data_IF_294702210922
#
_entry.id   IF_294702210922
#
_cell.length_a   1.000
_cell.length_b   1.000
_cell.length_c   1.000
_cell.angle_alpha   90.00
_cell.angle_beta   90.00
_cell.angle_gamma   90.00
#
_symmetry.space_group_name_H-M   'P 1'
#
loop_
_entity.id
_entity.type
_entity.pdbx_description
1 polymer ?
#
# COMPACT_ATOMS: atom_id res chain seq x y z
N UNK A 1 -17.45 -9.76 3.20
CA UNK A 1 -17.09 -10.64 2.21
C UNK A 1 -16.23 -11.51 2.64
N UNK A 2 -16.09 -13.03 1.84
CA UNK A 2 -15.19 -13.99 2.02
C UNK A 2 -14.52 -14.30 0.62
N UNK A 3 -13.39 -14.46 0.27
CA UNK A 3 -12.37 -14.36 -0.79
C UNK A 3 -11.79 -15.73 -0.62
N UNK A 4 -11.74 -16.66 -1.40
CA UNK A 4 -11.10 -18.14 -2.02
C UNK A 4 -10.76 -18.33 -3.03
N UNK A 5 -9.64 -19.14 -3.20
CA UNK A 5 -9.32 -19.83 -5.03
C UNK A 5 -9.69 -21.40 -4.46
N UNK A 6 -10.48 -21.25 -5.65
CA UNK A 6 -10.54 -22.69 -5.81
C UNK A 6 -10.80 -23.36 -7.17
N UNK A 7 -10.65 -24.23 -7.71
CA UNK A 7 -10.17 -24.91 -8.45
C UNK A 7 -11.71 -26.59 -9.18
N UNK A 8 -12.27 -25.84 -10.16
CA UNK A 8 -13.79 -26.73 -10.76
C UNK A 8 -12.62 -27.28 -11.69
N UNK A 9 -13.31 -28.80 -12.00
CA UNK A 9 -13.01 -29.31 -13.62
C UNK A 9 -11.59 -28.64 -14.10
N UNK A 10 -10.54 -28.37 -13.64
CA UNK A 10 -9.64 -28.16 -14.35
C UNK A 10 -9.29 -26.19 -14.70
N UNK A 11 -10.64 -26.01 -14.31
CA UNK A 11 -10.35 -24.35 -14.22
C UNK A 11 -10.31 -24.05 -12.71
N UNK A 12 -9.12 -22.68 -12.47
CA UNK A 12 -8.80 -21.60 -11.80
C UNK A 12 -9.80 -20.72 -11.36
N UNK A 13 -10.17 -20.49 -10.24
CA UNK A 13 -11.70 -19.42 -10.02
C UNK A 13 -11.06 -18.56 -8.61
N UNK A 14 -11.23 -16.72 -8.72
CA UNK A 14 -10.89 -17.17 -7.50
C UNK A 14 -12.57 -16.89 -7.06
N UNK A 15 -13.34 -17.11 -5.86
CA UNK A 15 -14.59 -17.11 -5.50
C UNK A 15 -14.64 -16.01 -4.44
N UNK A 16 -15.87 -14.92 -4.65
CA UNK A 16 -15.96 -14.32 -3.88
C UNK A 16 -17.21 -14.59 -3.17
N UNK A 17 -17.94 -15.15 -1.77
CA UNK A 17 -19.42 -15.24 -1.41
C UNK A 17 -19.70 -14.00 -1.03
N UNK A 18 -20.90 -13.69 -1.40
CA UNK A 18 -21.84 -12.62 -1.06
C UNK A 18 -22.51 -12.48 0.23
N UNK A 19 -23.00 -11.43 0.92
CA UNK A 19 -23.79 -11.22 1.81
C UNK A 19 -25.23 -11.14 0.87
N UNK A 20 -25.88 -11.80 1.26
CA UNK A 20 -27.12 -11.88 0.68
C UNK A 20 -28.26 -10.17 0.34
N UNK A 21 -27.27 -9.65 -0.09
CA UNK A 21 -28.03 -7.24 -0.34
C UNK A 21 -28.54 -8.02 -1.42
N UNK A 22 -29.95 -7.44 -1.88
CA UNK A 22 -30.44 -7.28 -3.34
C UNK A 22 -29.44 -6.07 -4.14
N UNK A 23 -29.05 -4.91 -3.16
CA UNK A 23 -28.29 -3.68 -4.24
C UNK A 23 -27.15 -4.36 -4.90
N UNK A 24 -26.52 -5.32 -4.03
CA UNK A 24 -25.08 -6.02 -4.72
C UNK A 24 -25.62 -6.76 -5.80
N UNK A 25 -26.25 -7.76 -5.40
CA UNK A 25 -27.21 -8.66 -6.77
C UNK A 25 -27.53 -7.91 -7.79
N UNK A 26 -27.72 -6.94 -7.94
CA UNK A 26 -28.56 -6.22 -9.24
C UNK A 26 -27.02 -6.14 -9.74
N UNK A 27 -26.39 -4.89 -9.10
CA UNK A 27 -24.73 -4.12 -9.75
C UNK A 27 -23.76 -5.72 -10.39
N UNK A 28 -23.74 -6.81 -9.61
CA UNK A 28 -23.33 -7.37 -9.89
C UNK A 28 -24.09 -8.68 -11.44
N UNK A 29 -25.01 -8.32 -11.32
CA UNK A 29 -26.00 -9.11 -12.79
C UNK A 29 -25.46 -8.16 -14.10
N UNK A 30 -24.90 -6.60 -14.08
CA UNK A 30 -24.45 -6.46 -14.82
C UNK A 30 -23.33 -6.49 -15.20
N UNK A 31 -22.64 -6.98 -14.84
CA UNK A 31 -20.95 -7.36 -15.06
C UNK A 31 -20.93 -9.30 -15.34
N UNK A 32 -22.38 -10.46 -14.63
CA UNK A 32 -22.36 -11.08 -15.40
C UNK A 32 -22.68 -11.51 -16.31
N UNK A 33 -23.67 -10.67 -16.97
CA UNK A 33 -23.84 -10.82 -18.10
C UNK A 33 -23.13 -10.11 -19.21
N UNK A 34 -22.14 -9.45 -18.68
CA UNK A 34 -21.55 -8.29 -19.96
C UNK A 34 -20.06 -8.98 -20.06
N UNK A 35 -19.24 -8.88 -21.09
CA UNK A 35 -17.69 -9.20 -20.94
C UNK A 35 -17.26 -7.63 -20.61
N UNK A 36 -16.78 -7.55 -20.04
CA UNK A 36 -16.01 -5.92 -19.91
C UNK A 36 -14.73 -5.43 -19.70
N UNK A 37 -14.29 -5.04 -20.38
CA UNK A 37 -12.60 -4.74 -21.00
C UNK A 37 -12.06 -5.03 -19.54
N UNK A 38 -10.74 -5.41 -19.73
CA UNK A 38 -10.08 -4.85 -18.38
C UNK A 38 -10.54 -5.69 -17.23
N UNK A 39 -11.67 -6.31 -16.96
CA UNK A 39 -12.82 -7.12 -16.34
C UNK A 39 -12.35 -8.46 -16.56
N UNK A 40 -12.09 -9.53 -15.16
CA UNK A 40 -11.69 -10.98 -15.17
C UNK A 40 -13.47 -11.48 -15.40
N UNK A 41 -13.30 -12.20 -16.06
CA UNK A 41 -14.56 -12.88 -16.58
C UNK A 41 -15.17 -13.40 -15.00
N UNK A 42 -16.58 -12.98 -14.78
CA UNK A 42 -17.28 -13.71 -13.83
C UNK A 42 -18.47 -14.48 -14.29
N UNK A 43 -18.76 -15.36 -13.19
CA UNK A 43 -20.42 -15.87 -13.60
C UNK A 43 -20.80 -16.15 -12.01
N UNK A 44 -22.11 -16.22 -11.81
CA UNK A 44 -22.50 -16.50 -10.72
C UNK A 44 -23.31 -17.46 -10.13
N UNK A 45 -23.15 -18.53 -9.29
CA UNK A 45 -24.11 -19.09 -8.98
C UNK A 45 -24.59 -18.94 -7.31
N UNK A 46 -25.55 -20.05 -7.27
CA UNK A 46 -26.31 -19.98 -5.59
C UNK A 46 -26.19 -21.14 -5.67
N UNK A 47 -25.15 -21.23 -4.10
CA UNK A 47 -25.17 -22.19 -3.60
C UNK A 47 -25.78 -22.42 -1.75
N UNK A 48 -26.42 -23.09 -1.35
CA UNK A 48 -27.24 -22.85 0.35
C UNK A 48 -27.76 -21.78 0.62
N UNK A 49 -28.49 -21.13 -0.49
CA UNK A 49 -29.39 -19.70 -0.79
C UNK A 49 -27.96 -18.33 -0.37
N UNK A 50 -26.53 -18.51 -0.36
CA UNK A 50 -25.27 -17.82 -0.86
C UNK A 50 -25.05 -17.77 -2.15
N UNK A 51 -25.09 -16.26 -3.00
CA UNK A 51 -24.32 -16.36 -4.00
C UNK A 51 -22.78 -16.34 -3.96
N UNK A 52 -22.15 -17.03 -5.04
CA UNK A 52 -21.37 -16.90 -5.34
C UNK A 52 -20.36 -16.33 -6.66
N UNK A 53 -19.67 -15.21 -6.63
CA UNK A 53 -19.30 -15.27 -8.21
C UNK A 53 -17.89 -15.72 -8.08
N UNK A 54 -17.52 -16.64 -9.66
CA UNK A 54 -16.86 -17.08 -9.85
C UNK A 54 -15.46 -16.32 -10.99
N UNK A 55 -14.59 -15.94 -10.39
CA UNK A 55 -13.73 -15.14 -11.65
C UNK A 55 -12.92 -15.90 -11.76
N UNK A 56 -13.12 -16.44 -13.44
CA UNK A 56 -11.96 -16.99 -14.45
C UNK A 56 -11.04 -16.31 -14.10
N UNK A 57 -9.60 -17.55 -13.74
CA UNK A 57 -8.27 -16.52 -13.24
C UNK A 57 -7.30 -17.71 -13.95
N UNK A 58 -7.99 -18.86 -14.79
CA UNK A 58 -7.26 -19.20 -15.79
C UNK A 58 -6.52 -19.28 -16.64
N UNK A 59 -5.12 -19.69 -16.81
CA UNK A 59 -4.31 -18.71 -17.61
C UNK A 59 -3.65 -16.88 -17.38
N UNK A 60 -4.13 -17.05 -16.34
CA UNK A 60 -3.45 -15.81 -15.70
C UNK A 60 -2.68 -15.44 -14.44
N UNK A 61 -1.72 -14.69 -13.95
CA UNK A 61 -1.18 -14.71 -12.63
C UNK A 61 -1.67 -13.64 -11.49
N UNK A 62 -1.75 -13.70 -10.58
CA UNK A 62 -1.64 -12.43 -9.50
C UNK A 62 -0.31 -11.76 -10.07
N UNK A 63 -0.78 -10.51 -9.67
CA UNK A 63 0.76 -9.34 -9.18
C UNK A 63 1.00 -9.37 -8.38
N UNK A 64 1.37 -10.10 -7.22
CA UNK A 64 2.19 -10.63 -6.04
C UNK A 64 2.89 -11.39 -6.46
N UNK A 65 2.17 -12.62 -7.17
CA UNK A 65 3.25 -13.69 -7.94
C UNK A 65 3.94 -13.46 -9.57
N UNK A 66 3.85 -12.07 -10.05
CA UNK A 66 4.44 -11.81 -10.86
C UNK A 66 5.67 -11.13 -10.70
N UNK A 67 5.53 -10.53 -9.43
CA UNK A 67 6.97 -9.81 -8.97
C UNK A 67 7.32 -10.16 -7.14
N UNK A 68 6.78 -11.53 -7.32
CA UNK A 68 7.76 -12.10 -6.09
C UNK A 68 9.14 -12.17 -5.75
N UNK A 69 9.66 -12.30 -7.48
CA UNK A 69 11.17 -12.61 -7.62
C UNK A 69 11.81 -11.79 -8.35
N UNK A 70 11.26 -10.77 -9.06
CA UNK A 70 11.68 -9.75 -10.21
C UNK A 70 11.00 -8.68 -9.19
N UNK A 71 11.56 -7.51 -9.76
CA UNK A 71 11.34 -5.68 -9.47
C UNK A 71 10.28 -5.55 -11.05
N UNK A 72 9.71 -4.63 -10.60
CA UNK A 72 9.04 -3.83 -11.47
C UNK A 72 9.40 -2.58 -12.49
N UNK A 73 9.48 -2.85 -14.06
CA UNK A 73 10.36 -2.04 -14.37
C UNK A 73 9.18 -0.57 -14.41
N UNK A 74 9.48 0.30 -15.33
CA UNK A 74 8.50 1.29 -15.74
C UNK A 74 7.39 1.03 -16.75
N UNK A 75 7.45 -0.27 -17.75
CA UNK A 75 6.49 -0.43 -18.62
C UNK A 75 5.32 -1.64 -17.45
N UNK A 76 6.33 -1.79 -16.71
CA UNK A 76 4.89 -2.47 -15.70
C UNK A 76 4.12 -2.25 -14.71
N UNK A 77 4.87 -0.75 -14.46
CA UNK A 77 4.24 0.18 -13.69
C UNK A 77 3.24 1.38 -14.75
N UNK A 78 3.87 1.45 -15.78
CA UNK A 78 2.95 2.29 -16.87
C UNK A 78 1.76 1.10 -17.48
N UNK A 79 1.72 -0.19 -17.66
CA UNK A 79 0.63 -1.10 -17.90
C UNK A 79 -0.38 -1.40 -16.83
N UNK A 80 0.31 -1.13 -15.83
CA UNK A 80 -0.55 -1.33 -14.50
C UNK A 80 -1.61 -0.27 -14.52
N UNK A 81 -1.19 1.03 -14.56
CA UNK A 81 -1.78 2.36 -14.27
C UNK A 81 -2.86 2.82 -15.66
N UNK A 82 -2.39 2.03 -16.84
CA UNK A 82 -3.36 1.73 -18.13
C UNK A 82 -4.42 0.99 -17.91
N UNK A 83 -3.91 -0.16 -17.24
CA UNK A 83 -5.11 -1.51 -16.77
C UNK A 83 -6.47 -1.03 -15.83
N UNK A 84 -5.82 0.23 -14.60
CA UNK A 84 -6.15 0.46 -13.80
C UNK A 84 -8.35 1.81 -14.54
N UNK A 85 -6.62 3.04 -15.56
CA UNK A 85 -7.90 3.43 -15.96
C UNK A 85 -8.86 3.05 -17.07
N UNK A 86 -8.25 1.74 -17.79
CA UNK A 86 -9.26 1.25 -18.90
C UNK A 86 -10.12 0.71 -18.10
N UNK A 87 -10.11 0.11 -16.31
CA UNK A 87 -10.93 -0.70 -15.68
C UNK A 87 -12.11 0.11 -15.24
N UNK A 88 -11.62 1.42 -15.26
CA UNK A 88 -12.58 2.39 -14.50
C UNK A 88 -13.69 3.17 -15.60
N UNK A 89 -12.43 3.40 -16.64
CA UNK A 89 -13.84 4.01 -17.79
C UNK A 89 -14.88 2.91 -17.81
N UNK A 90 -14.34 1.70 -17.89
CA UNK A 90 -15.43 0.40 -18.34
C UNK A 90 -16.52 0.33 -17.38
N UNK A 91 -16.20 0.65 -16.06
CA UNK A 91 -17.28 0.89 -15.40
C UNK A 91 -18.08 1.73 -14.90
N UNK A 92 -17.70 3.61 -15.29
CA UNK A 92 -18.15 4.32 -15.79
C UNK A 92 -19.22 4.08 -17.04
N UNK A 93 -18.61 3.47 -18.27
CA UNK A 93 -19.00 3.41 -18.99
C UNK A 93 -20.78 2.57 -18.80
N UNK A 94 -20.86 1.49 -18.07
CA UNK A 94 -21.88 0.64 -17.41
C UNK A 94 -22.24 1.25 -16.15
N UNK A 95 -22.26 2.40 -15.58
CA UNK A 95 -22.79 3.32 -14.50
C UNK A 95 -22.77 2.47 -13.23
N UNK A 96 -21.38 1.57 -13.17
CA UNK A 96 -21.14 1.34 -12.02
C UNK A 96 -20.92 1.94 -11.18
N UNK A 97 -20.68 1.76 -10.23
CA UNK A 97 -19.85 2.24 -8.94
C UNK A 97 -18.26 1.65 -8.80
N UNK A 98 -17.37 3.12 -8.70
CA UNK A 98 -16.22 2.50 -9.34
C UNK A 98 -15.31 2.04 -7.83
N UNK A 99 -16.34 2.05 -6.60
CA UNK A 99 -15.46 1.93 -5.42
C UNK A 99 -15.49 0.48 -5.17
N UNK A 100 -16.97 -0.74 -5.89
CA UNK A 100 -16.44 -1.66 -6.75
C UNK A 100 -15.54 -2.68 -6.67
N UNK A 101 -13.89 -1.76 -7.28
CA UNK A 101 -12.95 -2.13 -8.35
C UNK A 101 -12.34 -2.84 -6.63
N UNK A 102 -11.45 -4.12 -7.02
CA UNK A 102 -10.89 -4.51 -6.41
C UNK A 102 -9.05 -4.27 -6.39
N UNK A 103 -8.69 -3.01 -5.84
CA UNK A 103 -7.21 -3.26 -6.00
C UNK A 103 -6.09 -3.59 -5.12
N UNK A 104 -6.58 -4.82 -4.60
CA UNK A 104 -5.81 -5.55 -3.70
C UNK A 104 -4.66 -6.18 -4.98
N UNK A 105 -3.63 -6.35 -5.00
CA UNK A 105 -2.10 -6.82 -5.68
C UNK A 105 -2.79 -8.38 -5.56
N UNK A 106 -3.21 -9.08 -4.61
CA UNK A 106 -3.05 -10.48 -4.82
C UNK A 106 -4.52 -10.82 -6.10
N UNK A 107 -5.30 -9.77 -6.15
CA UNK A 107 -6.26 -9.71 -7.08
C UNK A 107 -6.68 -9.21 -8.23
N UNK A 108 -5.75 -8.79 -8.82
CA UNK A 108 -4.90 -8.48 -9.86
C UNK A 108 -4.54 -9.25 -10.90
N UNK A 109 -4.77 -9.68 -11.65
CA UNK A 109 -4.63 -10.39 -12.42
C UNK A 109 -3.72 -10.32 -13.91
N UNK A 110 -2.54 -10.64 -14.39
CA UNK A 110 -1.95 -10.47 -15.29
C UNK A 110 -2.00 -11.26 -16.67
N UNK A 111 -2.78 -10.90 -17.45
CA UNK A 111 -2.57 -11.97 -18.93
C UNK A 111 -1.96 -11.63 -19.83
N UNK A 112 -0.85 -12.86 -19.37
CA UNK A 112 0.53 -12.51 -20.67
C UNK A 112 -0.09 -13.25 -21.85
N UNK A 113 -0.74 -13.73 -22.53
CA UNK A 113 -1.60 -13.78 -23.87
C UNK A 113 -1.81 -12.45 -24.33
N UNK A 114 -2.67 -11.25 -23.55
CA UNK A 114 -2.73 -9.91 -23.84
C UNK A 114 -1.69 -9.21 -23.43
N UNK A 115 -1.20 -9.54 -22.65
CA UNK A 115 0.09 -8.71 -22.20
C UNK A 115 -0.82 -7.50 -21.52
N UNK A 116 -1.91 -7.58 -20.59
CA UNK A 116 -3.02 -7.04 -19.81
C UNK A 116 -3.05 -7.14 -18.64
N UNK A 117 -3.41 -6.27 -17.16
CA UNK A 117 -4.03 -6.46 -16.24
C UNK A 117 -5.70 -6.85 -16.77
N UNK A 118 -5.91 -7.77 -15.62
CA UNK A 118 -7.59 -7.93 -15.24
C UNK A 118 -8.03 -7.69 -13.88
N UNK A 119 -8.88 -7.06 -13.32
CA UNK A 119 -9.19 -6.87 -12.61
C UNK A 119 -10.63 -7.23 -12.05
N UNK A 120 -10.52 -7.65 -10.70
CA UNK A 120 -12.22 -8.55 -10.05
C UNK A 120 -12.70 -6.82 -9.96
N UNK A 121 -14.29 -6.98 -9.92
CA UNK A 121 -15.07 -5.98 -9.70
C UNK A 121 -16.11 -6.49 -8.59
N UNK A 122 -16.24 -5.95 -7.74
CA UNK A 122 -17.44 -6.62 -6.55
C UNK A 122 -18.54 -5.88 -5.92
N UNK A 123 -19.44 -5.43 -6.40
CA UNK A 123 -20.25 -4.34 -5.42
C UNK A 123 -20.22 -3.92 -4.08
N UNK A 124 -20.16 -4.98 -3.18
CA UNK A 124 -20.24 -5.10 -1.89
C UNK A 124 -19.11 -4.75 -1.56
N UNK A 125 -18.02 -4.29 -2.27
CA UNK A 125 -15.96 -3.86 -1.78
C UNK A 125 -16.32 -2.75 -0.78
N UNK A 126 -15.62 -2.78 0.41
CA UNK A 126 -15.90 -1.92 1.78
C UNK A 126 -14.60 -0.99 1.13
N UNK A 127 -13.41 -1.69 0.45
CA UNK A 127 -12.46 -0.59 0.43
C UNK A 127 -12.53 0.59 -0.81
N UNK A 128 -12.50 1.67 -0.10
CA UNK A 128 -13.07 2.83 -1.61
C UNK A 128 -11.57 2.39 -2.67
N UNK A 129 -11.70 2.85 -3.39
CA UNK A 129 -11.32 3.66 -4.71
C UNK A 129 -9.98 4.05 -4.04
N UNK A 130 -9.76 5.22 -3.57
CA UNK A 130 -8.96 5.90 -3.28
C UNK A 130 -7.90 5.32 -2.41
N UNK A 131 -8.62 4.18 -1.62
CA UNK A 131 -7.46 3.16 -0.07
C UNK A 131 -7.05 2.54 -1.03
N UNK A 132 -7.78 2.16 -1.98
CA UNK A 132 -7.73 0.64 -2.99
C UNK A 132 -5.75 1.30 -3.60
N UNK A 133 -6.50 2.63 -4.40
CA UNK A 133 -5.31 3.07 -5.28
C UNK A 133 -4.00 3.37 -4.09
N UNK A 134 -3.71 3.60 -3.48
CA UNK A 134 -2.94 4.31 -2.34
C UNK A 134 -2.40 2.80 -1.83
N UNK A 135 -3.09 1.91 -1.50
CA UNK A 135 -2.33 0.20 -1.14
C UNK A 135 -1.83 -0.43 -1.94
N UNK A 136 -1.83 -0.12 -3.29
CA UNK A 136 -1.67 -0.62 -4.42
C UNK A 136 -0.79 -0.17 -5.13
N UNK A 137 -0.22 1.20 -4.78
CA UNK A 137 0.83 1.98 -5.26
C UNK A 137 1.78 2.02 -4.27
N UNK A 138 1.50 1.66 -2.71
CA UNK A 138 2.62 1.32 -1.93
C UNK A 138 3.46 0.04 -1.91
N UNK A 139 1.77 -1.11 -2.43
CA UNK A 139 3.19 -2.08 -3.23
C UNK A 139 3.90 -2.46 -4.13
N UNK A 140 3.25 -1.23 -4.73
CA UNK A 140 4.61 -0.94 -6.45
C UNK A 140 5.46 -0.20 -6.06
N UNK A 141 5.50 0.66 -5.39
CA UNK A 141 7.25 1.22 -4.59
C UNK A 141 7.76 0.16 -4.20
N UNK A 142 7.07 -0.80 -3.25
CA UNK A 142 8.16 -1.23 -2.17
C UNK A 142 8.44 -2.26 -3.23
N UNK A 143 8.29 -2.58 -4.18
CA UNK A 143 8.73 -4.05 -5.43
C UNK A 143 9.00 -3.27 -6.77
N UNK A 144 8.93 -1.94 -6.58
CA UNK A 144 10.06 -1.31 -8.08
C UNK A 144 11.01 -0.95 -8.39
N UNK A 145 12.22 -1.65 -9.22
CA UNK A 145 13.34 -1.38 -9.65
C UNK A 145 14.35 -0.08 -9.39
N UNK A 146 14.71 -0.30 -8.06
CA UNK A 146 15.59 1.02 -8.01
C UNK A 146 16.50 1.62 -8.86
N UNK A 147 17.17 0.78 -9.33
CA UNK A 147 18.05 0.64 -10.21
C UNK A 147 17.32 1.51 -11.53
N UNK A 148 16.36 1.43 -11.98
CA UNK A 148 15.59 1.98 -13.00
C UNK A 148 14.89 3.72 -12.43
N UNK A 149 15.46 4.43 -12.42
CA UNK A 149 15.35 6.27 -11.95
C UNK A 149 13.58 6.12 -12.39
N UNK A 150 13.42 6.38 -14.32
CA UNK A 150 12.37 6.43 -14.89
C UNK A 150 11.19 5.63 -13.84
N UNK A 151 11.29 4.47 -13.68
CA UNK A 151 10.24 3.52 -12.81
C UNK A 151 10.12 4.21 -11.69
N UNK A 152 10.58 4.59 -10.83
CA UNK A 152 11.28 4.96 -9.33
C UNK A 152 10.28 6.26 -9.64
N UNK A 153 10.54 7.33 -10.56
CA UNK A 153 10.04 8.86 -10.41
C UNK A 153 8.51 8.40 -11.25
N UNK A 154 8.09 7.26 -11.93
CA UNK A 154 6.65 7.18 -12.14
C UNK A 154 5.92 6.94 -11.13
N UNK A 155 6.46 5.65 -10.37
CA UNK A 155 5.34 5.23 -9.02
C UNK A 155 5.11 6.04 -8.05
N UNK A 156 6.36 6.55 -7.81
CA UNK A 156 6.46 7.95 -6.47
C UNK A 156 5.23 9.27 -6.66
N UNK A 157 5.81 9.54 -8.18
CA UNK A 157 4.85 10.59 -8.89
C UNK A 157 3.31 10.55 -8.86
N UNK A 158 2.50 9.07 -9.62
CA UNK A 158 1.60 8.49 -9.26
C UNK A 158 0.86 8.37 -7.55
N UNK A 159 1.94 8.07 -6.79
CA UNK A 159 1.82 7.46 -5.41
C UNK A 159 0.95 8.91 -4.45
N UNK A 160 2.28 9.81 -5.07
CA UNK A 160 1.82 11.13 -4.74
C UNK A 160 0.91 11.97 -4.68
N UNK A 161 -0.03 12.14 -6.47
CA UNK A 161 -1.07 12.62 -6.37
C UNK A 161 -2.48 11.40 -6.03
N UNK A 162 -2.26 10.31 -6.18
CA UNK A 162 -3.01 9.78 -5.28
C UNK A 162 -3.39 10.10 -3.26
N UNK A 163 -2.15 10.56 -2.83
CA UNK A 163 -1.93 10.70 -1.37
C UNK A 163 -2.38 12.33 -1.06
N UNK A 164 -2.99 12.89 -1.90
CA UNK A 164 -3.39 14.40 -2.20
C UNK A 164 -4.56 14.50 -2.63
N UNK A 165 -4.88 13.77 -3.14
CA UNK A 165 -6.67 13.34 -2.84
C UNK A 165 -7.18 14.02 -4.21
N UNK A 166 -6.12 13.96 -5.50
CA UNK A 166 -6.51 14.57 -6.74
C UNK A 166 -6.25 13.97 -7.83
N UNK A 167 -6.86 11.91 -7.70
CA UNK A 167 -6.31 11.05 -8.60
C UNK A 167 -7.72 11.78 -9.96
N UNK A 168 -7.16 12.47 -11.07
CA UNK A 168 -7.59 12.48 -11.86
C UNK A 168 -7.16 11.41 -12.74
N UNK A 169 -7.67 10.27 -12.83
CA UNK A 169 -7.44 8.93 -13.39
C UNK A 169 -7.12 9.13 -14.81
N UNK A 170 -7.45 10.18 -16.44
CA UNK A 170 -6.93 10.20 -17.56
C UNK A 170 -5.36 10.82 -17.36
N UNK A 171 -5.31 11.31 -16.32
CA UNK A 171 -3.87 12.12 -16.13
C UNK A 171 -2.57 11.28 -15.34
N UNK A 172 -2.90 10.02 -14.37
CA UNK A 172 -2.35 8.99 -13.88
C UNK A 172 -1.26 8.88 -14.24
N UNK A 173 -0.70 8.78 -15.72
CA UNK A 173 0.43 8.59 -16.07
C UNK A 173 1.64 9.84 -16.29
N UNK A 174 0.92 10.86 -16.30
CA UNK A 174 1.70 12.24 -16.90
C UNK A 174 2.60 12.35 -15.74
N UNK A 175 3.54 12.25 -16.58
CA UNK A 175 4.70 12.76 -15.63
C UNK A 175 4.70 14.02 -16.04
N UNK A 176 4.52 14.94 -14.60
CA UNK A 176 5.19 16.18 -14.61
C UNK A 176 6.27 16.41 -14.66
N UNK A 177 6.45 16.63 -16.05
CA UNK A 177 7.32 17.30 -16.97
C UNK A 177 7.90 18.41 -15.87
N UNK A 178 9.27 18.35 -15.35
CA UNK A 178 9.69 19.50 -14.23
C UNK A 178 9.32 20.53 -14.76
N UNK A 179 8.13 21.36 -14.13
CA UNK A 179 8.10 22.50 -14.46
C UNK A 179 9.50 23.21 -13.84
N UNK A 180 10.44 23.28 -15.31
CA UNK A 180 11.57 24.33 -14.76
C UNK A 180 11.28 25.58 -13.58
N UNK A 181 11.67 25.22 -12.74
CA UNK A 181 11.91 25.97 -11.79
C UNK A 181 12.53 27.84 -12.41
N UNK A 182 11.65 28.18 -13.50
CA UNK A 182 11.74 29.60 -13.66
C UNK A 182 12.29 30.41 -12.63
N UNK A 183 14.17 30.31 -12.99
CA UNK A 183 14.61 31.26 -12.03
C UNK A 183 13.72 32.49 -12.09
N UNK A 184 13.71 33.41 -10.73
CA UNK A 184 13.14 34.37 -11.23
C UNK A 184 14.44 35.36 -11.76
N UNK A 185 14.17 35.64 -12.94
CA UNK A 185 14.84 36.92 -13.52
C UNK A 185 15.23 37.85 -13.19
N UNK A 186 16.16 38.24 -12.40
CA UNK A 186 16.99 38.70 -11.27
C UNK A 186 16.98 40.40 -11.94
N UNK A 187 15.91 40.94 -11.67
CA UNK A 187 15.78 42.27 -12.34
C UNK A 187 16.72 43.41 -11.10
N UNK A 188 18.03 43.62 -11.65
CA UNK A 188 18.54 44.16 -10.26
C UNK A 188 18.36 45.46 -10.71
N UNK A 189 17.57 45.86 -9.80
CA UNK A 189 16.95 47.18 -8.87
C UNK A 189 17.98 47.18 -8.11
N UNK A 190 18.43 48.76 -8.35
CA UNK A 190 19.73 49.04 -7.44
C UNK A 190 19.09 50.02 -6.45
N UNK A 191 18.76 49.55 -5.49
CA UNK A 191 18.75 49.96 -3.90
C UNK A 191 20.10 50.36 -2.87
N UNK A 192 19.52 51.48 -2.66
CA UNK A 192 21.19 51.73 -1.76
C UNK A 192 20.82 51.11 -0.32
N UNK A 193 22.17 50.30 0.58
CA UNK A 193 22.27 49.46 1.79
C UNK A 193 21.81 50.74 2.56
N UNK A 194 21.15 50.33 3.36
CA UNK A 194 21.12 51.01 4.83
C UNK A 194 20.46 49.87 5.85
N UNK A 195 21.71 49.56 6.74
CA UNK A 195 21.64 48.43 7.96
C UNK A 195 20.56 48.11 8.53
N UNK A 196 20.26 47.12 8.54
CA UNK A 196 19.14 46.33 8.90
C UNK A 196 19.44 44.96 9.25
N UNK A 197 20.20 44.45 10.47
CA UNK A 197 19.97 42.91 10.50
C UNK A 197 18.96 42.58 11.15
N UNK A 198 18.28 41.62 10.25
CA UNK A 198 16.91 40.45 10.62
C UNK A 198 17.64 39.46 11.38
N UNK A 199 17.20 39.14 12.36
CA UNK A 199 17.60 37.61 13.51
C UNK A 199 17.05 36.62 12.45
N UNK A 200 17.74 35.93 12.15
CA UNK A 200 17.31 34.08 11.39
C UNK A 200 16.62 33.58 12.61
N UNK A 201 15.33 33.16 12.37
CA UNK A 201 14.51 32.39 13.40
C UNK A 201 15.06 31.32 13.66
N UNK A 202 15.67 30.64 13.97
CA UNK A 202 15.97 28.98 13.44
C UNK A 202 14.79 28.24 13.59
N UNK A 203 13.78 27.47 12.46
CA UNK A 203 13.47 26.62 12.89
C UNK A 203 13.72 25.19 12.11
N UNK A 204 15.18 24.74 12.25
CA UNK A 204 15.63 23.58 11.54
C UNK A 204 15.86 22.45 12.65
N UNK A 205 15.33 22.41 13.95
CA UNK A 205 15.41 22.06 15.13
C UNK A 205 14.40 20.95 15.41
N UNK A 206 13.59 21.08 15.24
CA UNK A 206 12.26 20.15 15.34
C UNK A 206 12.14 18.59 15.17
N UNK A 207 12.46 18.38 14.16
CA UNK A 207 12.73 17.26 13.28
C UNK A 207 14.12 15.83 13.48
N UNK A 208 14.87 16.41 14.00
CA UNK A 208 15.99 16.04 14.65
C UNK A 208 15.92 15.42 16.20
N UNK A 209 15.23 16.10 16.59
CA UNK A 209 15.09 15.83 18.20
C UNK A 209 14.03 14.63 18.51
N UNK A 210 12.67 14.75 17.70
CA UNK A 210 11.97 13.80 17.53
C UNK A 210 12.29 12.23 17.47
N UNK A 211 13.62 11.90 16.36
CA UNK A 211 14.07 10.51 16.29
C UNK A 211 15.16 10.12 17.26
N UNK A 212 15.85 11.16 18.38
CA UNK A 212 16.32 11.08 19.33
C UNK A 212 15.80 10.49 20.13
N UNK A 213 14.45 11.38 20.61
CA UNK A 213 13.63 10.52 21.72
C UNK A 213 12.97 9.42 20.90
N UNK A 214 12.54 8.91 20.02
CA UNK A 214 12.42 7.38 19.18
C UNK A 214 13.42 6.55 19.68
N UNK A 215 14.99 6.96 19.72
CA UNK A 215 15.62 5.98 19.95
C UNK A 215 16.26 6.18 21.25
N UNK A 216 15.85 7.09 22.31
CA UNK A 216 15.65 6.69 23.57
C UNK A 216 14.85 6.05 24.10
N UNK A 217 13.91 5.79 24.04
CA UNK A 217 12.46 5.05 24.56
C UNK A 217 12.58 3.78 23.53
N UNK A 218 13.12 3.84 22.55
CA UNK A 218 13.38 2.05 21.91
C UNK A 218 14.53 1.55 22.57
N UNK A 219 15.71 2.29 23.08
CA UNK A 219 16.71 1.66 23.84
C UNK A 219 16.48 1.21 25.31
N UNK A 220 15.51 2.46 25.84
CA UNK A 220 14.70 1.81 26.95
C UNK A 220 14.19 0.47 27.14
N UNK A 221 13.23 0.35 26.10
CA UNK A 221 12.11 -1.10 25.82
C UNK A 221 12.87 -2.14 25.81
N UNK A 222 13.53 -1.75 24.93
CA UNK A 222 14.96 -2.83 25.02
C UNK A 222 15.26 -3.87 25.83
N UNK A 223 16.41 -2.59 26.75
CA UNK A 223 16.87 -2.76 28.40
C UNK A 223 15.61 -3.49 29.35
N UNK A 224 14.57 -2.82 29.17
CA UNK A 224 13.70 -3.65 30.35
C UNK A 224 12.82 -4.98 29.96
N UNK A 225 12.83 -5.40 28.76
CA UNK A 225 12.56 -6.22 27.86
C UNK A 225 13.39 -7.39 28.64
N UNK A 226 15.12 -6.89 28.80
CA UNK A 226 16.56 -7.68 28.86
C UNK A 226 16.48 -8.20 30.55
N UNK A 227 15.70 -7.62 31.15
CA UNK A 227 15.30 -7.17 32.44
C UNK A 227 14.28 -8.27 32.96
N UNK A 228 13.24 -8.31 32.69
CA UNK A 228 11.86 -8.95 32.76
C UNK A 228 12.17 -10.56 32.59
N UNK A 229 13.51 -10.66 31.79
CA UNK A 229 13.64 -11.82 30.55
C UNK A 229 14.65 -12.32 31.88
N UNK A 230 15.84 -11.53 32.34
CA UNK A 230 16.62 -11.94 33.56
C UNK A 230 16.00 -12.71 34.88
N UNK A 231 14.83 -11.70 35.25
CA UNK A 231 14.04 -12.03 36.42
C UNK A 231 13.65 -13.43 36.47
N UNK A 232 12.69 -13.62 34.75
CA UNK A 232 12.25 -14.57 34.90
C UNK A 232 12.88 -16.51 34.61
N UNK A 233 14.75 -16.06 34.21
CA UNK A 233 15.16 -16.72 34.02
C UNK A 233 15.67 -17.41 35.39
N UNK A 234 15.93 -16.25 36.56
CA UNK A 234 15.81 -16.86 37.93
C UNK A 234 14.78 -17.66 38.22
N UNK A 235 13.45 -17.32 38.05
CA UNK A 235 12.49 -17.62 38.93
C UNK A 235 12.32 -19.04 38.60
N UNK A 236 12.17 -19.56 36.83
CA UNK A 236 12.59 -20.80 36.48
C UNK A 236 13.28 -21.71 36.81
N UNK A 237 14.84 -21.16 36.84
CA UNK A 237 15.78 -22.34 37.41
C UNK A 237 15.71 -22.20 39.03
N UNK A 238 15.40 -21.96 39.81
CA UNK A 238 15.54 -22.01 41.25
C UNK A 238 16.57 -21.96 41.88
N UNK A 239 17.38 -21.07 41.34
CA UNK A 239 18.99 -20.78 41.67
C UNK A 239 19.13 -19.79 42.80
N UNK A 240 19.14 -20.61 43.74
CA UNK A 240 19.72 -19.69 44.85
C UNK A 240 21.02 -19.43 45.37
N UNK A 241 21.00 -18.08 44.89
CA UNK A 241 22.96 -17.79 45.10
C UNK A 241 22.89 -17.50 46.78
N UNK A 242 23.49 -18.09 46.79
CA UNK A 242 24.42 -18.15 48.48
C UNK A 242 25.31 -17.22 48.19
N UNK A 243 24.88 -16.19 48.88
CA UNK A 243 26.71 -15.14 49.02
C UNK A 243 25.76 -13.28 48.82
N UNK A 244 25.20 -13.36 48.34
CA UNK A 244 24.73 -11.53 47.85
C UNK A 244 23.66 -11.15 48.43
N UNK A 245 23.75 -10.46 48.96
CA UNK A 245 22.29 -9.70 49.79
C UNK A 245 21.38 -9.52 48.81
N UNK A 246 20.28 -9.04 48.90
CA UNK A 246 18.77 -8.84 47.55
C UNK A 246 19.13 -7.29 47.48
N UNK A 247 19.54 -6.74 48.70
CA UNK A 247 20.24 -5.17 48.83
C UNK A 247 21.26 -4.55 48.34
N UNK A 248 22.29 -5.39 47.35
CA UNK A 248 23.17 -4.90 46.85
C UNK A 248 22.95 -5.33 45.11
N UNK A 249 22.21 -6.16 45.05
CA UNK A 249 21.62 -6.34 43.53
C UNK A 249 20.77 -5.43 43.22
N UNK A 250 19.67 -4.68 43.92
CA UNK A 250 18.49 -3.69 43.95
C UNK A 250 19.61 -2.18 43.56
N UNK A 251 20.95 -2.24 44.63
CA UNK A 251 21.36 -0.77 44.78
C UNK A 251 22.35 -0.52 42.96
N UNK A 252 22.62 -2.06 42.54
CA UNK A 252 23.66 -2.31 41.23
C UNK A 252 22.74 -1.58 39.98
N UNK A 253 21.33 -2.18 40.37
CA UNK A 253 20.39 -1.98 39.35
C UNK A 253 19.84 -0.52 38.97
N UNK A 254 19.87 0.10 40.22
CA UNK A 254 19.42 1.21 40.32
C UNK A 254 20.65 2.71 39.78
N UNK A 255 21.96 1.84 40.36
CA UNK A 255 23.18 2.96 39.90
C UNK A 255 23.04 2.34 38.12
N UNK A 256 23.15 1.50 37.53
CA UNK A 256 22.55 1.63 36.12
C UNK A 256 21.72 2.01 35.30
N UNK A 257 20.91 2.17 36.06
CA UNK A 257 19.48 2.64 35.60
C UNK A 257 19.47 4.75 35.53
N UNK A 258 20.55 5.18 36.07
CA UNK A 258 20.89 6.87 36.34
C UNK A 258 21.91 7.39 35.81
N UNK A 259 22.31 6.69 34.66
CA UNK A 259 23.31 7.11 33.88
C UNK A 259 23.02 7.13 32.44
#
# INVERSE_FOLDING_TARGET
>A
MEIDYIRESGVCYLRIISDNDHLIRNRMRMITLNRMEGMANVTCRNVNNREQYLYNISSTMPLTQCFEKTEMKKEDVLRLAEGIKKGVHTLERYLLDVNGLILNPEYIFYDSSKNEYRFCYYAGNKVGTEDGMKALFEYVIEHVCHGDAEAVTLAYGIYKRICIGNVDIDHLTDTEESEEVKKPEVVEEYIPVDNFIPEISKEEHEEKDIVKIYCIYGAGAILALIFIYSLAGIFIKGVRIKGISGAVYILICVAAGIC
#
